data_IF_112816897515
#
_entry.id   IF_112816897515
#
_cell.length_a   1.000
_cell.length_b   1.000
_cell.length_c   1.000
_cell.angle_alpha   90.00
_cell.angle_beta   90.00
_cell.angle_gamma   90.00
#
_symmetry.space_group_name_H-M   'P 1'
#
loop_
_entity.id
_entity.type
_entity.pdbx_description
1 polymer ?
#
# COMPACT_ATOMS: atom_id res chain seq x y z
N UNK A 1 -30.95 26.16 -58.84
CA UNK A 1 -31.26 25.61 -57.66
C UNK A 1 -30.22 26.37 -56.27
N UNK A 2 -30.45 27.31 -55.73
CA UNK A 2 -29.54 27.80 -54.84
C UNK A 2 -28.55 27.18 -54.04
N UNK A 3 -27.71 27.48 -53.63
CA UNK A 3 -26.70 26.50 -53.09
C UNK A 3 -27.23 26.82 -51.26
N UNK A 4 -27.64 27.44 -50.65
CA UNK A 4 -28.58 27.49 -49.31
C UNK A 4 -29.24 26.82 -48.95
N UNK A 5 -30.01 26.34 -50.38
CA UNK A 5 -30.99 25.52 -50.09
C UNK A 5 -30.06 23.53 -49.89
N UNK A 6 -29.27 23.83 -50.54
CA UNK A 6 -28.45 22.21 -50.45
C UNK A 6 -27.77 22.31 -49.10
N UNK A 7 -27.24 23.22 -49.07
CA UNK A 7 -26.56 23.18 -47.48
C UNK A 7 -27.55 23.03 -46.16
N UNK A 8 -28.59 23.48 -46.53
CA UNK A 8 -29.87 23.62 -45.32
C UNK A 8 -30.07 22.07 -45.37
N UNK A 9 -30.47 21.70 -46.21
CA UNK A 9 -30.87 20.09 -46.53
C UNK A 9 -29.92 19.27 -46.17
N UNK A 10 -28.10 19.53 -46.15
CA UNK A 10 -26.85 18.59 -45.59
C UNK A 10 -27.20 18.80 -43.90
N UNK A 11 -27.56 20.44 -43.68
CA UNK A 11 -27.43 20.18 -42.38
C UNK A 11 -28.27 19.24 -41.53
N UNK A 12 -30.29 19.55 -41.97
CA UNK A 12 -30.99 18.34 -41.55
C UNK A 12 -30.46 17.40 -41.64
N UNK A 13 -30.01 16.32 -42.59
CA UNK A 13 -29.73 15.39 -42.91
C UNK A 13 -28.38 14.96 -41.96
N UNK A 14 -27.62 15.77 -41.41
CA UNK A 14 -26.49 15.15 -40.56
C UNK A 14 -27.17 15.48 -39.11
N UNK A 15 -28.22 16.42 -38.69
CA UNK A 15 -28.67 16.49 -37.44
C UNK A 15 -29.70 15.51 -36.98
N UNK A 16 -30.74 14.91 -38.14
CA UNK A 16 -30.88 14.31 -37.92
C UNK A 16 -30.22 12.40 -37.44
N UNK A 17 -29.44 12.13 -38.31
CA UNK A 17 -28.67 11.12 -38.14
C UNK A 17 -27.61 11.44 -36.39
N UNK A 18 -27.67 12.66 -36.12
CA UNK A 18 -26.77 13.06 -34.80
C UNK A 18 -27.99 12.33 -34.04
N UNK A 19 -29.07 12.83 -33.98
CA UNK A 19 -30.46 12.57 -32.56
C UNK A 19 -30.29 11.26 -33.20
N UNK A 20 -30.66 10.08 -34.06
CA UNK A 20 -31.15 9.01 -34.05
C UNK A 20 -29.73 8.04 -33.53
N UNK A 21 -28.57 8.68 -33.25
CA UNK A 21 -27.89 8.14 -32.97
C UNK A 21 -26.92 8.23 -31.88
N UNK A 22 -27.63 9.48 -30.77
CA UNK A 22 -27.64 10.39 -30.12
C UNK A 22 -27.20 9.75 -28.30
N UNK A 23 -28.53 8.99 -28.43
CA UNK A 23 -28.43 7.80 -27.22
C UNK A 23 -27.36 6.98 -26.95
N UNK A 24 -27.07 6.29 -27.85
CA UNK A 24 -26.01 5.19 -28.32
C UNK A 24 -24.49 5.50 -27.81
N UNK A 25 -24.45 6.66 -28.36
CA UNK A 25 -22.96 7.58 -28.35
C UNK A 25 -23.03 8.41 -27.01
N UNK A 26 -23.85 8.73 -26.51
CA UNK A 26 -24.07 9.02 -24.49
C UNK A 26 -23.58 8.08 -24.20
N UNK A 27 -24.22 6.63 -24.29
CA UNK A 27 -24.17 5.65 -23.57
C UNK A 27 -22.60 5.27 -23.52
N UNK A 28 -22.01 4.84 -24.49
CA UNK A 28 -21.34 4.63 -25.21
C UNK A 28 -19.84 5.83 -24.15
N UNK A 29 -19.94 6.80 -24.32
CA UNK A 29 -19.16 8.00 -23.81
C UNK A 29 -19.47 8.01 -22.16
N UNK A 30 -20.40 6.99 -21.72
CA UNK A 30 -20.56 7.41 -19.81
C UNK A 30 -20.20 6.04 -19.45
N UNK A 31 -20.28 4.92 -20.19
CA UNK A 31 -19.94 3.74 -19.87
C UNK A 31 -18.26 3.38 -20.43
N UNK A 32 -17.81 3.76 -21.17
CA UNK A 32 -16.40 3.85 -21.49
C UNK A 32 -15.48 4.32 -20.45
N UNK A 33 -15.49 5.05 -19.66
CA UNK A 33 -14.96 5.60 -18.53
C UNK A 33 -15.36 4.61 -17.40
N UNK A 34 -16.43 4.50 -17.17
CA UNK A 34 -16.68 3.43 -16.02
C UNK A 34 -16.49 1.80 -15.90
N UNK A 35 -16.16 1.59 -17.48
CA UNK A 35 -15.53 0.07 -17.48
C UNK A 35 -14.16 0.31 -16.95
N UNK A 36 -13.67 1.10 -17.48
CA UNK A 36 -11.86 1.49 -17.22
C UNK A 36 -12.16 1.87 -15.38
N UNK A 37 -12.81 2.68 -15.38
CA UNK A 37 -12.49 3.15 -13.54
C UNK A 37 -13.12 1.47 -13.04
N UNK A 38 -13.78 0.47 -13.30
CA UNK A 38 -13.87 -0.53 -12.59
C UNK A 38 -13.20 -1.33 -12.85
N UNK A 39 -12.80 -1.49 -14.04
CA UNK A 39 -11.32 -2.46 -14.43
C UNK A 39 -10.15 -1.62 -13.51
N UNK A 40 -9.87 -0.74 -13.68
CA UNK A 40 -8.62 -0.21 -13.09
C UNK A 40 -8.49 0.21 -11.03
N UNK A 41 -10.12 0.05 -10.90
CA UNK A 41 -10.28 0.03 -9.22
C UNK A 41 -10.50 -0.77 -8.55
N UNK A 42 -10.79 -2.07 -9.43
CA UNK A 42 -10.22 -3.43 -9.38
C UNK A 42 -8.60 -3.77 -8.65
N UNK A 43 -8.24 -3.76 -9.11
CA UNK A 43 -6.58 -3.95 -10.28
C UNK A 43 -5.62 -3.18 -8.70
N UNK A 44 -6.36 -2.20 -7.79
CA UNK A 44 -5.70 -1.88 -6.76
C UNK A 44 -5.68 -2.22 -5.66
N UNK A 45 -6.57 -3.54 -5.58
CA UNK A 45 -7.55 -4.42 -4.58
C UNK A 45 -6.83 -5.51 -4.08
N UNK A 46 -5.70 -6.30 -4.11
CA UNK A 46 -5.12 -7.41 -3.43
C UNK A 46 -3.24 -7.46 -4.08
N UNK A 47 -2.37 -6.83 -3.69
CA UNK A 47 -1.27 -7.28 -3.51
C UNK A 47 -0.69 -8.29 -2.70
N UNK A 48 -0.85 -9.21 -3.19
CA UNK A 48 -0.61 -10.54 -2.61
C UNK A 48 1.21 -10.72 -2.50
N UNK A 49 1.48 -11.49 -1.49
CA UNK A 49 3.18 -11.95 -1.15
C UNK A 49 4.04 -10.81 -0.88
N UNK A 50 3.99 -9.61 -0.56
CA UNK A 50 4.77 -8.96 -0.52
C UNK A 50 6.24 -9.00 0.64
N UNK A 51 7.18 -9.07 0.06
CA UNK A 51 8.46 -9.90 0.27
C UNK A 51 8.47 -9.03 1.74
N UNK A 52 8.86 -9.86 2.73
CA UNK A 52 8.99 -8.89 3.92
C UNK A 52 9.88 -9.56 4.90
N UNK A 53 10.70 -9.13 5.57
CA UNK A 53 11.93 -9.93 6.49
C UNK A 53 11.67 -9.29 7.87
N UNK A 54 11.14 -10.13 8.74
CA UNK A 54 11.89 -9.99 9.93
C UNK A 54 12.59 -9.94 10.86
N UNK A 55 12.76 -8.88 12.10
CA UNK A 55 14.12 -9.45 12.70
C UNK A 55 13.22 -9.26 14.07
N UNK A 56 13.72 -10.09 14.96
CA UNK A 56 12.82 -10.35 16.23
C UNK A 56 13.82 -10.09 17.58
N UNK A 57 13.61 -9.22 18.22
CA UNK A 57 14.56 -8.81 19.12
C UNK A 57 14.28 -9.42 20.64
N UNK A 58 12.50 -9.05 20.55
CA UNK A 58 11.88 -9.70 21.47
C UNK A 58 12.13 -11.14 22.16
N UNK A 59 12.47 -12.26 21.19
CA UNK A 59 12.68 -13.71 20.96
C UNK A 59 11.60 -14.28 22.42
N UNK A 60 10.45 -13.90 22.25
CA UNK A 60 9.51 -14.26 23.09
C UNK A 60 8.00 -15.33 22.30
N UNK A 61 7.58 -16.22 23.36
CA UNK A 61 5.96 -16.61 23.11
C UNK A 61 5.17 -15.61 21.94
N UNK A 62 5.20 -14.86 22.58
CA UNK A 62 3.96 -13.51 21.77
C UNK A 62 4.26 -13.28 20.08
N UNK A 63 5.95 -12.91 20.66
CA UNK A 63 6.40 -12.55 18.95
C UNK A 63 6.61 -13.13 18.03
N UNK A 64 6.72 -14.80 18.43
CA UNK A 64 6.71 -15.47 17.73
C UNK A 64 5.37 -16.03 17.19
N UNK A 65 4.43 -15.72 17.94
CA UNK A 65 2.60 -16.09 17.04
C UNK A 65 2.84 -14.82 16.44
N UNK A 66 2.89 -14.04 16.58
CA UNK A 66 3.00 -12.92 15.82
C UNK A 66 3.94 -12.84 14.36
N UNK A 67 4.61 -13.36 14.24
CA UNK A 67 5.40 -13.67 13.08
C UNK A 67 4.70 -14.57 12.42
N UNK A 68 3.94 -15.84 12.88
CA UNK A 68 3.15 -16.63 12.26
C UNK A 68 1.96 -16.40 12.19
N UNK A 69 1.27 -15.36 12.64
CA UNK A 69 0.03 -14.83 11.96
C UNK A 69 0.68 -13.71 10.82
N UNK A 70 1.69 -13.32 10.47
CA UNK A 70 1.97 -12.74 9.44
C UNK A 70 2.50 -13.58 8.52
N UNK A 71 2.76 -14.48 8.66
CA UNK A 71 2.84 -15.68 7.29
C UNK A 71 1.65 -15.89 6.86
N UNK A 72 0.69 -16.86 7.83
CA UNK A 72 -0.70 -16.97 7.60
C UNK A 72 -1.35 -15.92 6.82
N UNK A 73 -1.11 -15.01 6.85
CA UNK A 73 -1.47 -13.37 6.26
C UNK A 73 -1.20 -13.96 4.53
N UNK A 74 -1.28 -14.22 3.61
CA UNK A 74 -1.21 -14.46 1.82
C UNK A 74 -0.64 -13.04 1.52
N UNK A 75 -1.05 -12.11 2.23
CA UNK A 75 -0.54 -10.66 1.89
C UNK A 75 1.22 -10.41 2.01
N UNK A 76 1.29 -10.68 2.84
CA UNK A 76 2.90 -10.74 3.07
C UNK A 76 3.47 -12.12 2.85
N UNK A 77 4.18 -11.92 2.19
CA UNK A 77 5.33 -13.22 2.30
C UNK A 77 6.89 -12.80 2.90
N UNK A 78 6.79 -13.56 4.32
CA UNK A 78 8.06 -13.66 5.03
C UNK A 78 8.86 -14.51 4.58
N UNK A 79 10.07 -14.19 3.87
CA UNK A 79 11.29 -14.28 3.64
C UNK A 79 12.20 -14.90 4.23
N UNK A 80 12.54 -14.27 5.53
CA UNK A 80 13.08 -14.92 6.96
C UNK A 80 12.75 -14.28 7.67
N UNK A 81 13.63 -14.80 8.64
CA UNK A 81 13.70 -14.70 10.35
C UNK A 81 15.16 -14.05 10.34
N UNK A 82 15.68 -12.84 10.26
CA UNK A 82 16.99 -12.44 9.73
C UNK A 82 17.63 -11.46 10.61
N UNK A 83 18.89 -10.96 10.65
CA UNK A 83 19.64 -9.94 11.62
C UNK A 83 19.26 -8.87 11.51
N UNK A 84 19.29 -7.90 11.88
CA UNK A 84 18.89 -6.33 11.09
C UNK A 84 19.71 -6.02 10.18
N UNK A 85 21.19 -6.08 10.29
CA UNK A 85 22.20 -5.83 9.18
C UNK A 85 21.49 -6.57 8.32
N UNK A 86 21.42 -7.71 8.04
CA UNK A 86 20.86 -8.30 6.90
C UNK A 86 19.63 -7.95 6.30
N UNK A 87 18.51 -7.66 7.31
CA UNK A 87 17.40 -7.51 6.59
C UNK A 87 17.63 -5.90 5.92
N UNK A 88 18.13 -4.90 6.35
CA UNK A 88 18.41 -3.67 5.45
C UNK A 88 19.31 -4.04 4.79
N UNK A 89 20.13 -4.79 4.40
CA UNK A 89 20.77 -5.16 3.54
C UNK A 89 19.88 -5.53 2.23
N UNK A 90 18.88 -6.58 2.52
CA UNK A 90 18.22 -7.00 1.58
C UNK A 90 16.66 -6.07 1.23
N UNK A 91 16.41 -4.90 2.24
CA UNK A 91 15.77 -4.36 1.90
C UNK A 91 16.23 -2.95 0.74
N UNK A 92 17.92 -2.54 1.06
CA UNK A 92 18.74 -1.84 0.19
C UNK A 92 18.99 -2.31 -1.49
N UNK A 93 19.06 -3.96 -1.22
CA UNK A 93 19.01 -4.40 -2.87
C UNK A 93 17.63 -4.64 -3.42
N UNK A 94 16.83 -4.78 -2.97
CA UNK A 94 15.22 -4.44 -3.29
C UNK A 94 14.57 -5.86 -3.23
N UNK A 95 15.49 -6.73 -2.89
CA UNK A 95 14.80 -8.48 -2.43
C UNK A 95 14.02 -8.47 -1.51
N UNK A 96 13.52 -7.48 -0.29
CA UNK A 96 11.88 -7.16 0.37
C UNK A 96 12.22 -5.96 0.45
N UNK A 97 10.49 -5.58 0.56
CA UNK A 97 10.34 -4.46 0.29
C UNK A 97 9.77 -3.60 1.57
N UNK A 98 9.66 -4.43 2.51
CA UNK A 98 9.54 -4.45 4.15
C UNK A 98 10.36 -4.98 4.73
N UNK A 99 10.96 -4.33 5.78
CA UNK A 99 11.45 -5.14 7.01
C UNK A 99 10.73 -4.49 8.02
N UNK A 100 9.91 -5.73 9.22
CA UNK A 100 9.89 -5.55 10.68
C UNK A 100 10.98 -5.79 11.62
N UNK A 101 10.85 -4.72 11.86
CA UNK A 101 11.85 -5.25 13.57
C UNK A 101 10.99 -4.87 14.47
N UNK A 102 10.82 -6.25 15.36
CA UNK A 102 10.36 -6.66 16.60
C UNK A 102 11.19 -6.32 17.92
N UNK A 103 11.27 -4.78 18.62
CA UNK A 103 11.90 -4.94 19.49
C UNK A 103 11.93 -5.35 21.22
N UNK A 104 13.11 -5.81 21.69
CA UNK A 104 12.78 -6.75 23.24
C UNK A 104 11.45 -5.77 24.07
N UNK A 105 11.06 -5.15 24.11
CA UNK A 105 9.40 -4.54 24.82
C UNK A 105 8.31 -5.13 23.98
N UNK A 106 8.20 -6.10 23.02
CA UNK A 106 7.16 -6.57 22.55
C UNK A 106 6.23 -7.35 23.30
N UNK A 107 5.37 -7.84 23.63
CA UNK A 107 4.20 -6.36 23.49
C UNK A 107 4.57 -5.23 24.10
N UNK A 108 4.12 -3.98 23.98
CA UNK A 108 4.47 -2.94 24.95
C UNK A 108 2.88 -3.05 25.90
N UNK A 109 3.04 -2.70 26.58
CA UNK A 109 2.28 -2.68 28.12
C UNK A 109 1.95 -1.36 27.65
N UNK A 110 0.71 -1.02 28.00
CA UNK A 110 -0.37 -0.18 27.96
C UNK A 110 0.08 1.46 28.22
N UNK A 111 1.05 1.08 29.65
CA UNK A 111 2.02 2.45 30.04
C UNK A 111 3.10 3.13 29.36
N UNK A 112 3.42 2.56 28.46
CA UNK A 112 5.04 2.47 27.58
C UNK A 112 4.37 3.73 26.37
N UNK A 113 4.86 4.22 26.37
CA UNK A 113 5.02 5.65 25.25
C UNK A 113 5.95 5.65 24.15
N UNK A 114 7.18 4.25 24.02
CA UNK A 114 7.80 3.52 23.18
C UNK A 114 7.10 2.75 22.39
N UNK A 115 7.45 2.65 21.30
CA UNK A 115 6.88 1.50 20.05
C UNK A 115 8.07 0.50 20.59
N UNK A 116 7.14 -0.94 20.84
CA UNK A 116 7.73 -2.01 20.67
C UNK A 116 7.66 -2.77 19.01
N UNK A 117 7.24 -1.87 18.18
CA UNK A 117 7.77 -2.48 16.53
C UNK A 117 8.02 -1.37 16.24
N UNK A 118 9.37 -1.50 15.22
CA UNK A 118 9.32 -0.65 13.70
C UNK A 118 9.45 -1.03 12.99
N UNK A 119 8.53 -0.35 11.56
CA UNK A 119 8.44 -0.79 10.04
C UNK A 119 9.61 0.16 8.93
N UNK A 120 10.19 -0.61 8.55
CA UNK A 120 11.10 0.19 7.59
C UNK A 120 10.66 -0.44 6.04
N UNK A 121 10.45 0.52 4.70
CA UNK A 121 10.34 0.52 3.82
C UNK A 121 10.57 1.36 2.39
N UNK A 122 10.55 0.28 1.09
CA UNK A 122 11.36 1.56 0.10
C UNK A 122 10.39 1.90 -0.65
N UNK A 123 10.89 3.14 -1.01
CA UNK A 123 9.80 4.75 -1.43
C UNK A 123 9.54 3.82 -3.04
N UNK A 124 9.85 2.49 -3.40
CA UNK A 124 9.83 2.22 -5.08
C UNK A 124 8.71 1.69 -5.09
N UNK A 125 7.73 1.78 -4.00
CA UNK A 125 6.38 0.44 -4.29
C UNK A 125 5.28 0.98 -3.87
N UNK A 126 4.56 1.01 -5.15
CA UNK A 126 3.36 2.00 -5.07
C UNK A 126 2.17 1.47 -4.07
N UNK A 127 2.18 0.30 -3.71
CA UNK A 127 1.10 -0.51 -3.08
C UNK A 127 1.41 -0.47 -1.66
N UNK A 128 2.38 -0.18 -1.05
CA UNK A 128 2.85 -0.22 0.38
C UNK A 128 1.78 0.09 1.73
N UNK A 129 0.85 1.17 0.77
CA UNK A 129 -0.32 1.44 2.05
C UNK A 129 -0.89 0.34 2.86
N UNK A 130 -1.54 -0.61 2.06
CA UNK A 130 -2.21 -1.62 2.08
C UNK A 130 -1.60 -2.76 3.12
N UNK A 131 -0.57 -2.91 2.94
CA UNK A 131 0.46 -4.00 3.26
C UNK A 131 0.88 -3.44 5.07
N UNK A 132 1.46 -2.11 4.96
CA UNK A 132 1.51 -1.35 6.27
C UNK A 132 0.47 -1.25 7.37
N UNK A 133 -0.83 -1.34 6.80
CA UNK A 133 -1.94 -0.81 7.20
C UNK A 133 -2.31 -2.49 7.86
N UNK A 134 -2.40 -3.58 7.34
CA UNK A 134 -2.36 -4.83 7.88
C UNK A 134 -1.27 -5.36 8.40
N UNK A 135 -0.15 -4.60 8.67
CA UNK A 135 1.28 -5.29 9.70
C UNK A 135 0.49 -4.67 10.73
N UNK A 136 0.24 -3.27 10.66
CA UNK A 136 -0.29 -2.53 12.11
C UNK A 136 -1.61 -3.12 12.69
N UNK A 137 -2.20 -3.28 11.84
CA UNK A 137 -3.49 -4.16 12.35
C UNK A 137 -3.47 -4.97 12.96
N UNK A 138 -2.56 -6.29 12.45
CA UNK A 138 -1.78 -7.47 13.00
C UNK A 138 -0.96 -7.25 14.42
N UNK A 139 -0.36 -6.58 14.24
CA UNK A 139 0.21 -5.75 15.58
C UNK A 139 -0.64 -5.25 16.79
N UNK A 140 -1.68 -4.61 16.15
CA UNK A 140 -2.84 -4.24 17.33
C UNK A 140 -3.71 -5.57 18.00
N UNK A 141 -3.29 -6.20 17.19
CA UNK A 141 -4.36 -7.90 17.75
C UNK A 141 -3.24 -8.43 19.38
N UNK A 142 -2.13 -8.02 19.41
CA UNK A 142 -1.17 -8.48 20.16
C UNK A 142 -0.76 -7.07 20.88
N UNK A 143 -2.00 -5.97 21.51
CA UNK A 143 -1.27 -5.23 21.75
C UNK A 143 0.06 -4.13 21.59
N UNK A 144 0.46 -4.68 20.37
CA UNK A 144 1.44 -3.84 20.09
C UNK A 144 1.06 -1.93 19.60
N UNK A 145 1.76 -1.00 19.83
CA UNK A 145 1.95 0.08 18.99
C UNK A 145 2.79 0.31 18.07
N UNK A 146 2.39 0.40 16.91
CA UNK A 146 3.86 0.42 15.71
C UNK A 146 3.74 1.87 15.26
N UNK A 147 5.55 2.07 15.55
CA UNK A 147 5.48 3.53 15.03
C UNK A 147 6.52 3.22 13.52
N UNK A 148 5.55 4.01 12.37
CA UNK A 148 5.84 3.38 11.32
C UNK A 148 6.77 4.69 10.82
N UNK A 149 8.27 4.29 10.57
CA UNK A 149 8.81 5.18 10.46
C UNK A 149 8.90 5.08 8.55
N UNK A 150 9.14 6.00 7.85
CA UNK A 150 9.89 6.44 6.72
C UNK A 150 11.08 6.49 6.73
N UNK A 151 11.75 5.40 6.39
CA UNK A 151 13.44 5.98 5.67
C UNK A 151 13.51 6.00 4.58
N UNK A 152 12.62 7.28 3.99
CA UNK A 152 13.44 7.84 2.02
C UNK A 152 14.82 7.47 2.11
N UNK A 153 15.02 6.89 1.00
CA UNK A 153 16.04 6.21 0.72
C UNK A 153 17.70 6.30 1.88
N UNK A 154 18.14 4.96 2.04
CA UNK A 154 18.98 5.20 2.25
C UNK A 154 20.48 5.86 1.70
N UNK A 155 20.58 6.80 2.44
CA UNK A 155 21.88 7.55 1.64
C UNK A 155 22.90 7.40 3.25
N UNK A 156 23.64 6.17 2.92
CA UNK A 156 24.99 5.86 4.31
C UNK A 156 25.23 7.50 4.66
N UNK A 157 24.71 8.54 5.19
CA UNK A 157 25.66 9.30 5.96
C UNK A 157 27.02 8.78 7.04
N UNK A 158 28.03 9.39 6.12
CA UNK A 158 29.22 8.84 6.79
C UNK A 158 29.77 8.59 8.62
N UNK A 159 28.37 9.10 9.01
CA UNK A 159 27.96 8.17 10.92
C UNK A 159 27.29 7.39 11.15
N UNK A 160 26.56 6.66 10.02
CA UNK A 160 25.93 5.30 10.80
C UNK A 160 24.68 5.35 11.09
N UNK A 161 24.15 6.86 11.37
CA UNK A 161 23.23 7.00 11.96
C UNK A 161 21.99 6.93 10.97
N UNK A 162 20.90 6.61 11.00
CA UNK A 162 19.83 6.53 9.89
C UNK A 162 18.72 7.44 10.11
N UNK A 163 18.12 7.98 8.79
CA UNK A 163 17.40 9.34 9.20
C UNK A 163 16.16 8.19 9.84
N UNK A 164 15.40 9.53 10.73
CA UNK A 164 13.94 8.92 10.77
C UNK A 164 13.07 9.82 10.49
N UNK A 165 12.82 9.60 9.94
CA UNK A 165 11.16 10.40 9.48
C UNK A 165 9.86 8.93 10.20
N UNK A 166 9.59 9.33 11.90
CA UNK A 166 8.55 8.55 12.31
C UNK A 166 7.20 9.41 11.76
N UNK A 167 6.45 8.42 10.82
CA UNK A 167 5.04 8.50 11.18
C UNK A 167 4.52 7.57 11.98
N UNK A 168 4.01 8.70 13.01
CA UNK A 168 3.10 7.73 13.99
C UNK A 168 1.40 7.66 13.16
N UNK A 169 1.04 5.86 13.11
CA UNK A 169 -0.35 5.77 12.77
C UNK A 169 -0.86 5.58 14.22
N UNK A 170 -1.43 6.61 14.04
CA UNK A 170 -2.42 6.93 15.41
C UNK A 170 -3.69 6.03 15.34
N UNK A 171 -3.79 4.77 16.00
CA UNK A 171 -4.73 4.05 15.91
C UNK A 171 -5.86 4.23 16.25
N UNK A 172 -6.85 5.71 15.56
CA UNK A 172 -8.03 5.88 16.03
C UNK A 172 -9.01 4.69 15.65
N UNK A 173 -9.06 4.01 16.01
CA UNK A 173 -10.55 3.11 15.61
C UNK A 173 -10.75 3.65 16.76
N UNK A 174 -12.66 3.63 16.50
CA UNK A 174 -13.22 4.38 17.59
C UNK A 174 -13.92 2.88 18.15
N UNK A 175 -14.14 3.38 19.43
CA UNK A 175 -15.03 3.17 20.54
C UNK A 175 -16.86 2.92 19.39
#
# INVERSE_FOLDING_TARGET
MGLLNDTMTLYKREMLIFKANLRTNLIRSIMFPLIILLIFGSLGSSVKGVPVDVVNYASNPISVQFINTLQQQNVIAVKGITTETQALNDLSTGKVDVVVVILPGFPASSSESTPSLYVYYSNNYVNLGSSLQQIGSAAAIYGARSNVALQQGFVLGNNGVPPQSTISLNPTYGA
#
